data_IF_389939656757
#
_entry.id   IF_389939656757
#
_cell.length_a   1.000
_cell.length_b   1.000
_cell.length_c   1.000
_cell.angle_alpha   90.00
_cell.angle_beta   90.00
_cell.angle_gamma   90.00
#
_symmetry.space_group_name_H-M   'P 1'
#
loop_
_entity.id
_entity.type
_entity.pdbx_description
1 polymer ?
#
# COMPACT_ATOMS: atom_id res chain seq x y z
N UNK A 1 -18.33 3.24 -4.56
CA UNK A 1 -18.09 3.73 -5.41
C UNK A 1 -16.88 3.92 -5.42
N UNK A 2 -16.22 3.87 -7.13
CA UNK A 2 -14.78 4.32 -6.91
C UNK A 2 -14.69 5.35 -7.26
N UNK A 3 -13.23 6.12 -7.09
CA UNK A 3 -13.10 7.78 -7.51
C UNK A 3 -12.02 7.63 -8.87
N UNK A 4 -12.24 8.33 -9.86
CA UNK A 4 -11.61 8.16 -10.83
C UNK A 4 -10.77 9.48 -11.30
N UNK A 5 -10.98 10.51 -10.06
CA UNK A 5 -10.14 11.86 -10.24
C UNK A 5 -9.12 11.15 -9.38
N UNK A 6 -7.76 11.51 -10.15
CA UNK A 6 -6.54 11.21 -9.79
C UNK A 6 -6.16 12.07 -8.66
N UNK A 7 -6.49 13.78 -8.99
CA UNK A 7 -6.12 14.63 -8.02
C UNK A 7 -6.64 14.16 -6.69
N UNK A 8 -7.65 13.75 -6.34
CA UNK A 8 -8.50 13.57 -5.02
C UNK A 8 -7.54 12.57 -4.51
N UNK A 9 -7.22 11.40 -5.41
CA UNK A 9 -6.49 10.27 -4.89
C UNK A 9 -5.03 10.40 -4.09
N UNK A 10 -4.51 11.83 -5.10
CA UNK A 10 -2.60 11.63 -4.67
C UNK A 10 -2.88 12.63 -3.46
N UNK A 11 -3.75 13.62 -3.36
CA UNK A 11 -4.04 14.20 -1.83
C UNK A 11 -4.03 13.80 -1.12
N UNK A 12 -5.08 12.88 -0.46
CA UNK A 12 -5.45 11.91 0.09
C UNK A 12 -3.90 10.99 0.55
N UNK A 13 -3.48 10.33 -0.80
CA UNK A 13 -2.03 9.47 -0.77
C UNK A 13 -0.70 10.43 0.14
N UNK A 14 -0.64 11.66 -0.60
CA UNK A 14 0.29 12.36 0.15
C UNK A 14 0.45 13.14 1.54
N UNK A 15 -1.09 13.08 1.64
CA UNK A 15 -1.21 14.02 3.57
C UNK A 15 -1.45 12.66 4.12
N UNK A 16 -1.43 11.83 4.02
CA UNK A 16 -1.63 10.06 4.61
C UNK A 16 -0.37 10.15 5.18
N UNK A 17 0.63 10.10 3.78
CA UNK A 17 2.11 9.44 4.05
C UNK A 17 2.49 10.09 4.44
N UNK A 18 2.56 11.42 4.86
CA UNK A 18 3.18 12.71 5.46
C UNK A 18 2.91 12.38 6.87
N UNK A 19 1.71 11.66 7.32
CA UNK A 19 1.77 10.87 8.75
C UNK A 19 2.28 10.27 9.53
N UNK A 20 2.10 9.25 8.45
CA UNK A 20 3.06 7.68 8.53
C UNK A 20 4.11 7.84 8.39
N UNK A 21 4.80 8.70 7.78
CA UNK A 21 6.66 8.45 7.98
C UNK A 21 7.21 9.08 9.46
N UNK A 22 6.25 10.24 10.09
CA UNK A 22 6.73 10.11 11.40
C UNK A 22 6.70 9.15 12.17
N UNK A 23 6.29 8.30 12.32
CA UNK A 23 6.10 7.41 13.30
C UNK A 23 6.31 5.74 12.56
N UNK A 24 7.00 5.44 11.62
CA UNK A 24 7.37 3.99 10.53
C UNK A 24 7.78 4.41 9.53
N UNK A 25 7.79 3.26 8.88
CA UNK A 25 8.61 2.78 7.87
C UNK A 25 6.89 2.70 6.84
N UNK A 26 6.74 2.95 5.31
CA UNK A 26 5.50 2.24 4.95
C UNK A 26 5.83 2.17 3.35
N UNK A 27 5.10 1.51 2.96
CA UNK A 27 5.02 1.24 1.33
C UNK A 27 3.68 1.35 0.67
N UNK A 28 3.52 2.13 -0.12
CA UNK A 28 2.33 1.70 -1.10
C UNK A 28 2.26 0.84 -2.48
N UNK A 29 0.88 -0.21 -2.14
CA UNK A 29 1.47 -1.52 -2.87
C UNK A 29 0.16 -1.45 -3.90
N UNK A 30 -0.38 -2.52 -4.53
CA UNK A 30 -1.12 -2.96 -5.18
C UNK A 30 -1.73 -2.00 -6.56
N UNK A 31 -3.01 -1.60 -6.52
CA UNK A 31 -4.09 -0.89 -7.73
C UNK A 31 -3.34 0.52 -7.71
N UNK A 32 -2.82 1.17 -6.71
CA UNK A 32 -2.66 2.34 -7.02
C UNK A 32 -1.45 2.69 -7.21
N UNK A 33 -0.33 2.01 -6.71
CA UNK A 33 1.08 2.06 -8.28
C UNK A 33 0.79 1.97 -9.04
N UNK A 34 -0.34 1.36 -10.09
CA UNK A 34 -0.40 1.57 -11.29
C UNK A 34 -1.41 2.69 -11.76
N UNK A 35 -2.09 3.12 -11.25
CA UNK A 35 -2.94 4.41 -11.16
C UNK A 35 -2.24 5.47 -11.09
N UNK A 36 -1.10 5.48 -10.28
CA UNK A 36 -0.39 6.98 -9.69
C UNK A 36 0.49 6.53 -11.03
N UNK A 37 1.03 5.54 -11.86
CA UNK A 37 1.88 5.46 -13.21
C UNK A 37 1.50 5.69 -14.20
N UNK A 38 -0.09 5.89 -14.13
CA UNK A 38 -0.81 6.75 -15.52
C UNK A 38 -1.91 5.17 -16.00
N UNK A 39 -1.82 4.39 -15.16
CA UNK A 39 -3.03 3.91 -15.73
C UNK A 39 -4.68 4.05 -15.43
N UNK A 40 -5.60 4.59 -16.81
CA UNK A 40 -6.57 4.85 -16.42
C UNK A 40 -7.75 3.71 -15.88
N UNK A 41 -8.08 3.84 -14.52
CA UNK A 41 -8.66 3.75 -14.21
C UNK A 41 -8.86 4.36 -12.22
N UNK A 42 -10.09 3.69 -11.93
CA UNK A 42 -10.43 4.60 -10.48
C UNK A 42 -9.99 3.21 -9.54
N UNK A 43 -10.31 3.87 -8.04
CA UNK A 43 -10.33 2.85 -7.02
C UNK A 43 -10.96 3.18 -5.86
N UNK A 44 -11.00 2.61 -5.16
CA UNK A 44 -12.03 2.70 -3.66
C UNK A 44 -10.83 3.05 -2.50
N UNK A 45 -9.36 2.12 -2.97
CA UNK A 45 -8.93 2.28 -1.59
C UNK A 45 -6.91 2.24 -2.39
N UNK A 46 -6.59 2.92 -1.42
CA UNK A 46 -5.32 2.69 -1.25
C UNK A 46 -4.66 1.91 -0.26
N UNK A 47 -3.88 0.45 -1.09
CA UNK A 47 -3.17 -0.29 0.18
C UNK A 47 -1.77 0.19 0.58
N UNK A 48 -1.64 0.23 1.78
CA UNK A 48 -0.52 0.59 2.42
C UNK A 48 0.11 -0.90 3.15
N UNK A 49 1.26 -0.74 3.17
CA UNK A 49 2.25 -2.25 4.16
C UNK A 49 2.81 -1.15 5.42
N UNK A 50 3.26 -1.09 6.53
CA UNK A 50 4.01 -0.48 7.37
C UNK A 50 4.61 -1.37 8.30
N UNK A 51 5.91 -0.93 8.84
CA UNK A 51 6.59 -1.45 9.68
C UNK A 51 5.83 -2.04 11.09
N UNK A 52 5.93 -3.02 11.67
CA UNK A 52 5.81 -3.19 13.25
C UNK A 52 6.52 -2.14 13.86
N UNK A 53 5.03 -1.87 14.62
CA UNK A 53 5.31 -0.28 15.83
C UNK A 53 4.16 -1.21 17.00
N UNK A 54 5.21 -0.60 18.26
CA UNK A 54 4.04 -0.78 19.44
C UNK A 54 2.91 -0.41 19.45
N UNK A 55 2.08 -0.82 20.51
CA UNK A 55 0.47 -0.17 20.67
C UNK A 55 0.66 1.16 21.10
N UNK A 56 1.89 1.78 21.78
CA UNK A 56 1.82 2.95 22.58
C UNK A 56 2.13 3.63 20.74
N UNK A 57 2.81 3.51 20.27
CA UNK A 57 3.26 4.11 19.48
C UNK A 57 2.29 4.67 18.05
N UNK A 58 1.38 3.24 18.01
CA UNK A 58 0.21 3.52 17.03
C UNK A 58 -0.89 4.44 17.95
N UNK A 59 -0.89 4.46 18.81
CA UNK A 59 -2.03 5.17 19.79
C UNK A 59 -1.57 6.55 19.25
N UNK A 60 -0.24 6.86 19.40
CA UNK A 60 -0.23 8.41 19.17
C UNK A 60 -0.14 8.43 17.39
N UNK A 61 0.24 7.48 16.55
CA UNK A 61 -0.22 7.85 15.15
C UNK A 61 -1.64 7.92 14.95
N UNK A 62 -2.58 7.05 15.39
CA UNK A 62 -4.19 7.24 15.21
C UNK A 62 -4.76 8.16 15.91
N UNK A 63 -4.10 8.90 16.66
CA UNK A 63 -4.19 10.28 17.57
C UNK A 63 -4.27 11.45 16.34
N UNK A 64 -2.47 11.66 15.72
CA UNK A 64 -2.58 12.50 15.03
C UNK A 64 -3.45 12.42 13.62
N UNK A 65 -3.92 11.22 13.41
CA UNK A 65 -4.59 10.86 11.64
C UNK A 65 -6.28 11.43 12.15
N UNK A 66 -6.48 11.23 13.43
CA UNK A 66 -7.73 11.88 13.81
C UNK A 66 -8.02 12.74 13.79
N UNK A 67 -6.64 14.03 14.81
CA UNK A 67 -6.39 15.31 14.41
C UNK A 67 -6.69 16.01 13.13
N UNK A 68 -6.23 15.25 11.89
CA UNK A 68 -5.84 15.70 10.82
C UNK A 68 -6.58 15.55 10.20
N UNK A 69 -8.39 14.81 10.11
CA UNK A 69 -9.65 14.42 9.65
C UNK A 69 -9.23 13.48 9.11
N UNK A 70 -8.52 12.28 9.65
CA UNK A 70 -9.16 10.73 9.10
C UNK A 70 -10.02 10.12 10.01
N UNK A 71 -11.14 9.09 9.56
CA UNK A 71 -11.67 8.08 10.58
C UNK A 71 -11.08 6.63 10.33
N UNK A 72 -10.40 6.45 11.06
CA UNK A 72 -10.48 4.13 11.26
C UNK A 72 -12.03 4.22 11.22
N UNK A 73 -12.43 3.03 10.33
CA UNK A 73 -13.46 2.35 9.81
C UNK A 73 -13.57 1.21 10.80
N UNK A 74 -12.68 0.63 11.74
CA UNK A 74 -13.16 -0.31 12.55
C UNK A 74 -13.57 -0.21 13.91
N UNK A 75 -12.69 1.40 14.46
CA UNK A 75 -13.13 1.53 16.01
C UNK A 75 -12.50 2.78 16.01
N UNK A 76 -13.03 3.63 17.04
CA UNK A 76 -11.86 5.02 17.36
C UNK A 76 -10.96 4.73 18.43
N UNK A 77 -11.05 3.58 19.07
CA UNK A 77 -10.22 3.06 20.25
C UNK A 77 -8.73 2.76 20.11
N UNK A 78 -7.95 3.38 19.62
CA UNK A 78 -6.53 2.89 18.62
C UNK A 78 -6.68 1.74 19.72
N UNK A 79 -6.42 1.27 20.91
CA UNK A 79 -6.02 -0.42 21.30
C UNK A 79 -6.96 -0.96 21.19
N UNK A 80 -7.89 -1.08 21.07
CA UNK A 80 -9.00 -2.02 20.41
C UNK A 80 -8.93 -2.29 19.06
N UNK A 81 -8.34 -1.49 17.74
CA UNK A 81 -7.74 -1.69 16.34
C UNK A 81 -6.45 -2.26 16.61
N UNK A 82 -5.61 -2.00 17.33
CA UNK A 82 -4.03 -2.70 17.35
C UNK A 82 -4.26 -4.47 17.96
N UNK A 83 -5.36 -4.12 19.03
CA UNK A 83 -5.62 -6.06 19.57
C UNK A 83 -6.18 -6.66 18.74
N UNK A 84 -7.36 -5.57 18.10
CA UNK A 84 -8.11 -7.10 17.43
C UNK A 84 -8.03 -7.21 15.94
N UNK A 85 -7.13 -6.28 15.48
CA UNK A 85 -6.89 -6.18 13.97
C UNK A 85 -5.33 -6.16 13.64
N UNK A 86 -4.55 -4.83 14.26
CA UNK A 86 -3.23 -5.09 13.80
C UNK A 86 -2.06 -6.10 14.11
N UNK A 87 -2.23 -6.80 14.59
CA UNK A 87 -1.32 -7.19 15.69
C UNK A 87 -1.95 -9.10 14.59
N UNK A 88 -3.28 -9.17 14.58
CA UNK A 88 -2.92 -10.63 14.22
C UNK A 88 -3.10 -10.21 12.05
N UNK A 89 -3.03 -9.03 11.88
CA UNK A 89 -2.39 -9.34 10.39
C UNK A 89 -3.90 -8.73 9.60
N UNK A 90 -4.71 -8.36 10.28
CA UNK A 90 -6.22 -8.32 10.02
C UNK A 90 -6.06 -6.48 9.50
N UNK A 91 -6.25 -6.33 8.09
CA UNK A 91 -6.33 -5.04 7.95
C UNK A 91 -6.88 -3.95 8.09
N UNK A 92 -6.50 -2.21 8.69
CA UNK A 92 -7.73 -1.77 8.89
C UNK A 92 -7.89 -0.58 7.83
N UNK A 93 -8.93 0.36 7.88
CA UNK A 93 -9.15 1.59 6.62
C UNK A 93 -9.47 2.58 7.55
N UNK A 94 -8.71 4.06 7.32
CA UNK A 94 -8.92 5.05 7.84
C UNK A 94 -9.88 5.93 5.77
N UNK A 95 -10.47 6.72 6.61
CA UNK A 95 -11.06 7.76 5.15
C UNK A 95 -10.60 8.62 5.85
N UNK A 96 -11.00 9.68 4.92
CA UNK A 96 -11.60 11.22 5.25
C UNK A 96 -12.88 11.60 6.42
N UNK A 97 -12.55 12.23 6.84
CA UNK A 97 -13.60 12.51 8.24
C UNK A 97 -15.68 12.53 7.51
N UNK A 98 -15.48 13.08 6.44
CA UNK A 98 -16.80 13.67 5.28
C UNK A 98 -17.21 12.70 4.34
N UNK A 99 -16.26 11.47 4.38
CA UNK A 99 -16.34 10.87 2.96
C UNK A 99 -15.61 9.28 3.70
N UNK A 100 -16.95 8.41 2.51
CA UNK A 100 -16.54 7.16 2.69
C UNK A 100 -15.29 6.27 1.69
N UNK A 101 -15.24 7.19 0.70
CA UNK A 101 -13.87 7.00 -0.40
C UNK A 101 -13.16 8.40 -0.85
N UNK A 102 -11.69 8.39 -0.76
CA UNK A 102 -10.94 7.29 -0.32
C UNK A 102 -10.81 6.63 0.26
N UNK A 103 -9.99 4.97 0.84
CA UNK A 103 -9.73 4.91 1.97
C UNK A 103 -8.11 4.38 2.23
N UNK A 104 -7.87 4.26 2.65
CA UNK A 104 -6.17 4.08 2.91
C UNK A 104 -6.53 2.66 3.89
N UNK A 105 -6.02 1.48 3.63
CA UNK A 105 -6.21 0.47 3.49
C UNK A 105 -4.54 -0.39 4.13
N UNK A 106 -4.18 -0.27 5.50
CA UNK A 106 -3.53 -0.24 6.14
C UNK A 106 -3.11 -1.75 6.62
N UNK A 107 -1.81 -2.66 6.68
CA UNK A 107 -1.58 -3.73 7.54
C UNK A 107 0.05 -3.91 7.48
N UNK A 108 0.27 -4.42 8.92
CA UNK A 108 1.73 -4.55 9.60
C UNK A 108 2.52 -5.52 8.35
N UNK A 109 3.79 -5.61 8.46
CA UNK A 109 4.62 -6.74 7.41
C UNK A 109 4.00 -7.60 8.59
N UNK A 110 3.83 -9.24 7.87
CA UNK A 110 3.54 -10.59 8.39
C UNK A 110 4.56 -11.24 8.03
N UNK A 111 5.38 -11.47 7.20
CA UNK A 111 5.96 -12.04 6.33
C UNK A 111 7.64 -11.79 5.96
N UNK A 112 8.55 -12.49 5.75
CA UNK A 112 10.05 -11.98 5.26
C UNK A 112 9.61 -11.23 3.41
N UNK A 113 8.50 -11.89 2.99
CA UNK A 113 7.64 -11.34 1.97
C UNK A 113 8.12 -9.44 2.39
N UNK A 114 7.00 -9.44 2.86
CA UNK A 114 6.52 -7.73 3.19
C UNK A 114 7.44 -7.03 3.98
N UNK A 115 8.80 -8.13 4.81
CA UNK A 115 10.09 -7.30 4.68
C UNK A 115 11.01 -7.15 4.03
N UNK A 116 11.19 -7.91 3.10
CA UNK A 116 11.69 -7.60 1.53
C UNK A 116 11.45 -6.24 0.83
N UNK A 117 10.30 -6.40 0.60
CA UNK A 117 9.47 -5.14 0.18
C UNK A 117 9.37 -3.85 0.30
N UNK A 118 9.57 -4.05 1.93
CA UNK A 118 9.87 -2.31 2.33
C UNK A 118 11.38 -2.02 2.09
N UNK A 119 12.00 -3.14 2.44
CA UNK A 119 13.43 -2.79 2.51
C UNK A 119 13.64 -2.64 0.78
N UNK A 120 13.22 -2.86 -0.02
CA UNK A 120 13.39 -2.36 -1.41
C UNK A 120 12.34 -1.36 -2.07
N UNK A 121 11.65 -1.02 -1.16
CA UNK A 121 10.69 0.45 -1.27
C UNK A 121 11.73 1.39 -2.57
N UNK A 122 10.71 2.02 -2.97
CA UNK A 122 11.50 3.04 -3.82
C UNK A 122 10.35 4.26 -4.70
N UNK A 123 11.00 5.17 -4.60
CA UNK A 123 10.74 6.58 -4.91
C UNK A 123 9.98 6.39 -6.62
N UNK A 124 8.88 6.69 -6.84
CA UNK A 124 8.99 6.53 -8.98
C UNK A 124 8.47 8.11 -9.29
N UNK A 125 9.14 8.48 -9.97
CA UNK A 125 9.44 9.89 -10.92
C UNK A 125 7.86 10.44 -11.50
N UNK A 126 8.17 9.22 -12.10
CA UNK A 126 6.93 9.53 -13.12
C UNK A 126 5.45 10.25 -11.99
N UNK A 127 5.60 9.02 -11.56
CA UNK A 127 3.78 9.38 -10.92
C UNK A 127 3.69 10.34 -10.27
N UNK A 128 5.02 11.98 -9.92
CA UNK A 128 4.86 13.26 -9.37
C UNK A 128 4.18 13.05 -8.10
N UNK A 129 4.45 11.94 -6.86
CA UNK A 129 4.32 11.67 -5.50
C UNK A 129 5.68 11.62 -5.07
N UNK A 130 6.01 11.96 -3.89
CA UNK A 130 6.59 12.13 -2.96
C UNK A 130 6.39 11.02 -1.73
N UNK A 131 6.10 9.94 -2.45
CA UNK A 131 5.93 8.60 -1.22
C UNK A 131 6.66 7.03 -1.81
N UNK A 132 6.30 6.65 -0.58
CA UNK A 132 7.22 5.23 -0.74
C UNK A 132 6.45 3.98 -1.43
N UNK A 133 6.89 3.43 -2.78
CA UNK A 133 6.43 2.33 -3.24
C UNK A 133 6.83 0.82 -3.22
N UNK A 134 6.36 0.38 -3.11
CA UNK A 134 7.15 -0.71 -3.30
C UNK A 134 7.62 -0.97 -5.03
N UNK A 135 8.65 -1.56 -5.12
CA UNK A 135 9.33 -2.09 -6.33
C UNK A 135 8.37 -2.18 -7.47
N UNK A 136 8.68 -1.42 -8.68
CA UNK A 136 8.21 -2.58 -9.87
C UNK A 136 7.80 -3.91 -10.56
N UNK A 137 9.51 -4.37 -10.15
CA UNK A 137 9.53 -6.31 -9.90
C UNK A 137 8.49 -7.15 -9.01
N UNK A 138 8.69 -6.18 -8.02
CA UNK A 138 7.42 -6.80 -6.74
C UNK A 138 6.12 -6.65 -7.06
N UNK A 139 5.89 -5.28 -7.70
CA UNK A 139 3.91 -4.98 -8.14
C UNK A 139 3.73 -5.79 -9.13
N UNK A 140 4.93 -6.28 -10.50
CA UNK A 140 5.11 -7.10 -11.39
C UNK A 140 4.53 -8.70 -11.08
N UNK A 141 4.93 -9.40 -10.24
CA UNK A 141 4.79 -10.42 -9.69
C UNK A 141 3.73 -10.64 -9.04
N UNK A 142 3.58 -10.01 -8.36
CA UNK A 142 2.39 -9.98 -7.60
C UNK A 142 0.82 -9.78 -8.18
N UNK A 143 0.95 -9.38 -9.08
CA UNK A 143 -0.13 -9.34 -9.62
C UNK A 143 -0.39 -10.31 -11.33
N UNK A 144 0.39 -10.19 -11.78
CA UNK A 144 0.84 -12.29 -12.59
C UNK A 144 0.65 -13.09 -11.93
N UNK A 145 1.43 -13.40 -10.92
CA UNK A 145 1.45 -14.96 -10.14
C UNK A 145 0.44 -15.19 -9.10
N UNK A 146 0.40 -13.87 -8.37
CA UNK A 146 -0.84 -13.96 -6.94
C UNK A 146 -1.97 -13.58 -7.23
N UNK A 147 -2.26 -12.43 -7.54
CA UNK A 147 -3.66 -11.82 -8.02
C UNK A 147 -4.30 -11.97 -8.76
N UNK A 148 -4.07 -11.92 -10.44
CA UNK A 148 -4.20 -12.41 -11.42
C UNK A 148 -5.58 -12.25 -12.01
N UNK A 149 -6.55 -11.36 -11.58
CA UNK A 149 -7.42 -10.72 -12.05
C UNK A 149 -7.43 -10.03 -13.27
N UNK A 150 -7.84 -9.75 -14.06
CA UNK A 150 -7.88 -9.17 -15.85
C UNK A 150 -7.27 -8.05 -15.33
N UNK A 151 -7.87 -6.71 -14.44
CA UNK A 151 -7.34 -5.95 -14.16
C UNK A 151 -6.17 -5.93 -13.13
N UNK A 152 -5.68 -7.42 -12.93
CA UNK A 152 -4.32 -7.06 -12.38
C UNK A 152 -3.36 -7.37 -13.55
N UNK A 153 -3.26 -7.87 -14.33
CA UNK A 153 -2.95 -8.98 -15.96
C UNK A 153 -2.33 -7.22 -16.41
N UNK A 154 -3.62 -6.36 -16.71
CA UNK A 154 -3.83 -5.17 -16.96
C UNK A 154 -2.61 -3.97 -16.55
N UNK A 155 -2.90 -4.00 -15.27
CA UNK A 155 -1.92 -3.33 -14.45
C UNK A 155 -0.48 -3.77 -14.42
N UNK A 156 0.08 -5.39 -14.52
CA UNK A 156 1.19 -5.40 -14.71
C UNK A 156 1.83 -5.29 -16.28
N UNK A 157 0.74 -5.16 -17.31
CA UNK A 157 1.35 -4.62 -18.89
C UNK A 157 2.02 -3.38 -18.80
N UNK A 158 0.81 -2.55 -18.41
CA UNK A 158 1.10 -1.19 -18.10
C UNK A 158 2.57 -0.88 -17.43
N UNK A 159 2.63 -1.94 -16.13
CA UNK A 159 4.06 -1.56 -15.41
C UNK A 159 5.51 -1.89 -15.96
N UNK A 160 5.17 -2.87 -16.51
CA UNK A 160 6.25 -3.29 -17.78
C UNK A 160 6.72 -2.47 -18.97
N UNK A 161 5.57 -1.79 -19.65
CA UNK A 161 5.76 -1.09 -20.74
C UNK A 161 6.24 0.43 -20.23
N UNK A 162 5.72 1.12 -19.23
CA UNK A 162 6.41 2.28 -18.76
C UNK A 162 7.40 2.31 -17.34
N UNK A 163 7.43 0.90 -16.98
CA UNK A 163 9.12 0.85 -16.50
C UNK A 163 10.33 0.04 -16.68
N UNK A 164 10.06 0.33 -18.28
CA UNK A 164 10.62 -0.91 -18.86
C UNK A 164 12.57 -1.19 -18.90
N UNK A 165 13.01 -0.21 -18.34
CA UNK A 165 14.12 0.37 -17.63
C UNK A 165 14.77 0.24 -16.29
N UNK A 166 13.59 -0.53 -15.64
CA UNK A 166 13.67 -0.86 -14.17
C UNK A 166 13.32 -2.62 -13.98
N UNK A 167 12.51 -3.17 -15.00
CA UNK A 167 12.15 -4.56 -15.03
C UNK A 167 13.65 -5.57 -14.66
N UNK A 168 13.70 -6.67 -14.27
CA UNK A 168 14.74 -7.34 -13.95
C UNK A 168 14.32 -8.64 -13.64
N UNK A 169 14.57 -9.44 -14.58
CA UNK A 169 13.57 -10.83 -14.99
C UNK A 169 14.48 -11.71 -13.81
N UNK A 170 15.39 -11.15 -13.69
CA UNK A 170 15.93 -12.12 -12.07
C UNK A 170 15.53 -12.19 -11.08
N UNK A 171 15.30 -10.74 -10.61
CA UNK A 171 14.44 -10.05 -9.41
C UNK A 171 13.67 -10.68 -9.67
N UNK A 172 12.65 -10.49 -10.52
CA UNK A 172 11.53 -11.07 -10.78
C UNK A 172 11.22 -12.59 -10.69
N UNK A 173 11.77 -13.37 -10.81
CA UNK A 173 12.49 -15.01 -10.77
C UNK A 173 12.69 -15.28 -9.56
N UNK A 174 13.11 -14.47 -8.95
CA UNK A 174 13.65 -14.47 -7.41
C UNK A 174 12.25 -14.37 -6.41
N UNK A 175 11.65 -13.08 -6.46
CA UNK A 175 10.64 -13.38 -5.75
C UNK A 175 9.49 -13.95 -6.23
N UNK A 176 9.23 -14.34 -7.25
CA UNK A 176 8.19 -15.63 -7.54
C UNK A 176 8.82 -16.89 -6.47
N UNK A 177 9.87 -17.56 -6.83
CA UNK A 177 10.52 -18.39 -5.52
C UNK A 177 9.90 -18.12 -4.22
N UNK A 178 10.14 -17.13 -4.06
CA UNK A 178 9.72 -16.27 -2.37
C UNK A 178 8.08 -16.55 -2.43
N UNK A 179 6.96 -16.53 -3.54
CA UNK A 179 6.14 -16.10 -2.97
C UNK A 179 5.58 -17.82 -2.67
N UNK A 180 6.08 -19.00 -3.83
CA UNK A 180 6.09 -19.97 -4.10
C UNK A 180 6.07 -21.11 -2.35
N UNK A 181 7.26 -20.19 -1.92
CA UNK A 181 8.08 -20.76 -0.85
C UNK A 181 7.08 -20.26 0.79
N UNK A 182 6.25 -19.55 0.86
CA UNK A 182 5.91 -19.17 1.61
C UNK A 182 3.96 -19.25 1.51
N UNK A 183 3.91 -20.03 0.46
CA UNK A 183 2.45 -20.63 0.08
C UNK A 183 2.10 -22.03 0.43
N UNK A 184 3.66 -22.57 0.37
CA UNK A 184 3.96 -24.02 0.88
C UNK A 184 3.45 -23.96 2.64
N UNK A 185 3.79 -23.07 3.02
CA UNK A 185 3.91 -22.65 4.45
C UNK A 185 2.65 -22.54 5.05
#
# INVERSE_FOLDING_TARGET
>A
MQIDDRNILDKFCIDFCKIIEKYTKYIIVSGFVAIASGRVRGTEDIAMIIDKISKEKFSKLHEELIKSGFLCMQSDDPEEIYDLYLKDNISIRYTPKNRLVPQMKIKFTKDALDEYQLERRIKLHLTGLDVWFSSINMNIVFKEEYLKSDKDMEDARHLRIIYEDKVDEKEIEKIKKMIKELKLQ
#
